data_IF_859223317602
#
_entry.id   IF_859223317602
#
_cell.length_a   1.000
_cell.length_b   1.000
_cell.length_c   1.000
_cell.angle_alpha   90.00
_cell.angle_beta   90.00
_cell.angle_gamma   90.00
#
_symmetry.space_group_name_H-M   'P 1'
#
loop_
_entity.id
_entity.type
_entity.pdbx_description
1 polymer ?
#
# COMPACT_ATOMS: atom_id res chain seq x y z
N UNK A 1 25.39 -49.19 41.55
CA UNK A 1 23.91 -48.87 41.33
C UNK A 1 24.32 -47.26 40.66
N UNK A 2 23.35 -47.26 39.02
CA UNK A 2 23.95 -46.04 38.41
C UNK A 2 22.74 -45.17 38.05
N UNK A 3 22.63 -44.00 38.89
CA UNK A 3 21.13 -43.06 38.63
C UNK A 3 21.29 -42.71 37.40
N UNK A 4 20.52 -43.08 36.60
CA UNK A 4 20.05 -42.45 35.14
C UNK A 4 19.38 -41.14 35.63
N UNK A 5 19.70 -39.59 35.32
CA UNK A 5 19.72 -38.96 35.34
C UNK A 5 19.09 -38.26 34.15
N UNK A 6 17.44 -38.52 33.67
CA UNK A 6 16.63 -37.79 32.43
C UNK A 6 16.77 -36.79 32.54
N UNK A 7 17.39 -35.95 31.68
CA UNK A 7 16.97 -34.19 31.62
C UNK A 7 16.19 -33.89 30.42
N UNK A 8 14.94 -33.74 30.62
CA UNK A 8 14.16 -33.84 30.02
C UNK A 8 14.08 -32.24 29.43
N UNK A 9 14.79 -32.07 28.06
CA UNK A 9 15.18 -31.02 27.36
C UNK A 9 13.60 -30.26 26.47
N UNK A 10 12.77 -29.45 27.20
CA UNK A 10 11.71 -29.05 27.06
C UNK A 10 12.29 -27.61 26.01
N UNK A 11 11.96 -28.25 24.61
CA UNK A 11 12.35 -27.64 23.05
C UNK A 11 10.89 -26.71 23.49
N UNK A 12 11.17 -25.85 24.01
CA UNK A 12 10.60 -24.47 23.99
C UNK A 12 10.40 -23.79 22.11
N UNK A 13 9.32 -24.65 21.40
CA UNK A 13 9.08 -23.98 20.17
C UNK A 13 8.64 -22.99 20.23
N UNK A 14 9.51 -21.51 20.44
CA UNK A 14 8.92 -20.15 19.77
C UNK A 14 7.99 -20.15 18.33
N UNK A 15 6.92 -20.41 17.98
CA UNK A 15 6.44 -19.87 17.08
C UNK A 15 6.10 -18.22 16.98
N UNK A 16 7.23 -18.03 15.72
CA UNK A 16 7.66 -16.48 15.66
C UNK A 16 6.36 -16.67 14.45
N UNK A 17 5.19 -16.10 15.20
CA UNK A 17 4.08 -15.71 13.89
C UNK A 17 4.74 -14.50 13.29
N UNK A 18 5.17 -14.42 12.16
CA UNK A 18 5.03 -13.56 11.37
C UNK A 18 4.59 -12.59 11.44
N UNK A 19 3.96 -11.65 11.99
CA UNK A 19 2.95 -10.56 12.03
C UNK A 19 3.60 -10.19 10.29
N UNK A 20 2.55 -10.34 9.59
CA UNK A 20 2.06 -9.82 8.46
C UNK A 20 1.94 -8.08 8.35
N UNK A 21 3.62 -7.24 8.00
CA UNK A 21 3.87 -6.23 8.23
C UNK A 21 2.98 -5.47 6.95
N UNK A 22 1.55 -4.61 7.96
CA UNK A 22 0.60 -4.21 7.27
C UNK A 22 1.35 -2.66 7.02
N UNK A 23 3.00 -2.32 6.91
CA UNK A 23 3.25 -1.34 6.76
C UNK A 23 2.63 -0.50 5.28
N UNK A 24 2.71 0.73 5.63
CA UNK A 24 2.62 1.56 4.54
C UNK A 24 3.83 1.84 3.89
N UNK A 25 3.82 1.82 2.86
CA UNK A 25 4.96 2.63 1.97
C UNK A 25 5.06 3.76 1.74
N UNK A 26 6.34 4.71 2.22
CA UNK A 26 6.41 5.97 1.82
C UNK A 26 7.69 6.10 0.96
N UNK A 27 7.21 7.14 0.13
CA UNK A 27 8.14 7.15 -0.35
C UNK A 27 8.63 9.18 -0.69
N UNK A 28 9.64 9.43 -0.60
CA UNK A 28 9.80 11.08 -0.80
C UNK A 28 10.24 11.28 -1.76
N UNK A 29 9.92 12.26 -2.60
CA UNK A 29 9.39 12.82 -3.87
C UNK A 29 10.49 13.73 -4.16
N UNK A 30 11.69 13.83 -5.40
CA UNK A 30 12.83 14.90 -5.69
C UNK A 30 12.08 16.48 -6.27
N UNK A 31 10.60 16.07 -6.84
CA UNK A 31 9.90 17.02 -7.47
C UNK A 31 9.00 17.66 -6.68
N UNK A 32 8.22 18.93 -6.52
CA UNK A 32 7.27 19.48 -5.63
C UNK A 32 5.97 18.47 -6.31
N UNK A 33 5.04 19.11 -5.32
CA UNK A 33 3.58 18.25 -5.44
C UNK A 33 2.74 17.74 -6.46
N UNK A 34 2.75 19.28 -7.45
CA UNK A 34 2.10 19.30 -8.45
C UNK A 34 2.88 18.35 -9.68
N UNK A 35 4.41 18.21 -9.70
CA UNK A 35 4.90 17.59 -10.52
C UNK A 35 4.86 16.34 -10.61
N UNK A 36 4.71 16.19 -9.10
CA UNK A 36 4.92 14.65 -8.37
C UNK A 36 3.00 13.33 -8.73
N UNK A 37 2.25 14.61 -8.77
CA UNK A 37 0.71 14.27 -8.76
C UNK A 37 0.72 13.94 -10.26
N UNK A 38 1.26 14.81 -11.50
CA UNK A 38 1.27 14.60 -12.76
C UNK A 38 2.06 13.16 -13.52
N UNK A 39 3.34 13.30 -12.52
CA UNK A 39 3.92 12.34 -13.23
C UNK A 39 3.45 10.52 -12.74
N UNK A 40 2.54 10.84 -11.42
CA UNK A 40 1.86 9.68 -10.78
C UNK A 40 0.44 9.46 -11.73
N UNK A 41 0.13 10.42 -12.12
CA UNK A 41 -1.18 10.19 -12.99
C UNK A 41 -0.64 9.73 -14.35
N UNK A 42 0.43 10.42 -15.35
CA UNK A 42 0.91 9.69 -16.33
C UNK A 42 1.63 8.31 -16.03
N UNK A 43 2.22 7.75 -15.11
CA UNK A 43 2.89 6.28 -14.74
C UNK A 43 1.79 5.53 -14.62
N UNK A 44 0.43 5.96 -14.03
CA UNK A 44 -0.78 5.03 -13.84
C UNK A 44 -1.42 4.42 -15.16
N UNK A 45 -1.63 5.61 -15.97
CA UNK A 45 -2.15 5.01 -17.21
C UNK A 45 -1.19 4.63 -18.56
N UNK A 46 0.43 4.66 -18.18
CA UNK A 46 0.95 4.03 -18.89
C UNK A 46 1.20 2.66 -18.59
N UNK A 47 1.29 2.33 -17.49
CA UNK A 47 0.97 1.09 -16.88
C UNK A 47 -0.73 0.29 -17.28
N UNK A 48 -1.57 0.96 -17.98
CA UNK A 48 -2.66 0.58 -18.22
C UNK A 48 -3.60 0.79 -16.30
N UNK A 49 -3.62 1.17 -15.61
CA UNK A 49 -4.32 1.69 -14.35
C UNK A 49 -5.29 2.23 -14.62
N UNK A 50 -6.23 2.39 -14.49
CA UNK A 50 -7.56 3.35 -14.34
C UNK A 50 -7.87 4.61 -13.38
N UNK A 51 -7.57 5.65 -13.06
CA UNK A 51 -7.65 6.65 -12.14
C UNK A 51 -9.51 6.69 -11.81
N UNK A 52 -9.66 6.18 -11.17
CA UNK A 52 -11.35 6.77 -10.70
C UNK A 52 -11.87 7.94 -10.20
N UNK A 53 -11.02 7.89 -9.12
CA UNK A 53 -10.92 9.25 -8.67
C UNK A 53 -9.99 9.87 -7.83
N UNK A 54 -10.30 10.77 -7.80
CA UNK A 54 -8.91 12.59 -7.05
C UNK A 54 -9.47 13.10 -6.10
N UNK A 55 -9.16 13.03 -4.76
CA UNK A 55 -10.00 13.38 -3.76
C UNK A 55 -8.82 14.44 -3.35
N UNK A 56 -8.90 15.83 -3.58
CA UNK A 56 -8.19 17.17 -2.86
C UNK A 56 -8.98 17.15 -1.26
N UNK A 57 -8.28 16.79 -0.58
CA UNK A 57 -7.95 17.20 0.68
C UNK A 57 -8.29 18.38 1.62
N UNK A 58 -6.77 19.29 0.56
CA UNK A 58 -6.73 20.52 0.58
C UNK A 58 -8.20 21.40 0.38
N UNK A 59 -8.45 21.13 -0.54
CA UNK A 59 -9.72 21.96 -1.12
C UNK A 59 -10.87 21.29 -0.13
N UNK A 60 -11.21 20.41 -0.12
CA UNK A 60 -12.10 20.20 1.30
C UNK A 60 -11.88 20.94 2.71
N UNK A 61 -11.07 20.99 2.78
CA UNK A 61 -10.51 21.59 4.23
C UNK A 61 -10.98 23.14 4.07
N UNK A 62 -10.62 23.77 3.00
CA UNK A 62 -11.01 25.07 2.16
C UNK A 62 -12.10 25.75 3.02
N UNK A 63 -12.97 24.42 2.37
CA UNK A 63 -14.16 24.68 1.69
C UNK A 63 -15.27 24.84 3.39
N UNK A 64 -14.58 24.32 4.25
CA UNK A 64 -14.96 24.45 5.97
C UNK A 64 -14.28 25.08 6.69
N UNK A 65 -13.81 26.56 6.14
CA UNK A 65 -12.98 27.20 6.60
C UNK A 65 -11.58 27.14 7.72
N UNK A 66 -11.44 25.91 7.09
CA UNK A 66 -10.03 25.18 7.92
C UNK A 66 -8.08 25.10 6.86
N UNK A 67 -7.34 25.14 7.39
CA UNK A 67 -5.91 25.09 6.97
C UNK A 67 -5.80 23.97 6.95
N UNK A 68 -5.10 23.46 5.33
CA UNK A 68 -4.00 22.04 6.00
C UNK A 68 -3.06 22.03 4.90
N UNK A 69 -2.03 21.44 4.60
CA UNK A 69 -0.92 21.21 3.75
C UNK A 69 -1.63 20.32 2.85
N UNK A 70 -0.73 20.69 1.62
CA UNK A 70 -1.40 19.97 0.38
C UNK A 70 -1.32 18.45 0.70
N UNK A 71 -2.77 17.55 0.71
CA UNK A 71 -2.85 16.32 0.32
C UNK A 71 -3.67 15.64 -0.51
N UNK A 72 -3.38 15.22 -1.26
CA UNK A 72 -4.49 14.38 -2.36
C UNK A 72 -4.60 12.33 -2.54
N UNK A 73 -5.17 11.92 -2.49
CA UNK A 73 -5.51 10.55 -2.26
C UNK A 73 -5.87 10.50 -3.81
N UNK A 74 -5.43 9.69 -4.63
CA UNK A 74 -5.70 8.79 -5.75
C UNK A 74 -6.09 7.85 -5.51
N UNK A 75 -7.13 7.39 -6.16
CA UNK A 75 -8.43 5.96 -6.12
C UNK A 75 -7.78 5.39 -7.38
N UNK A 76 -7.31 3.99 -7.78
CA UNK A 76 -6.94 4.04 -9.01
C UNK A 76 -6.90 2.07 -9.25
N UNK A 77 -6.97 1.70 -10.12
CA UNK A 77 -6.89 0.33 -10.30
C UNK A 77 -6.89 -0.59 -11.70
N UNK A 78 -6.91 -1.61 -11.70
CA UNK A 78 -7.92 -2.70 -12.78
C UNK A 78 -8.52 -3.65 -12.51
N UNK A 79 -9.76 -3.87 -12.66
CA UNK A 79 -10.62 -4.94 -12.53
C UNK A 79 -10.14 -6.42 -12.67
N UNK A 80 -9.06 -6.76 -13.82
CA UNK A 80 -8.24 -7.68 -13.90
C UNK A 80 -7.40 -7.73 -13.52
N UNK A 81 -7.08 -7.07 -12.41
CA UNK A 81 -6.01 -6.91 -11.51
C UNK A 81 -6.79 -7.10 -9.91
N UNK A 82 -7.64 -6.40 -9.50
CA UNK A 82 -8.19 -6.63 -8.31
C UNK A 82 -9.11 -7.77 -7.80
N UNK A 83 -10.31 -8.29 -9.21
CA UNK A 83 -11.04 -9.18 -9.02
C UNK A 83 -10.60 -10.42 -8.54
N UNK A 84 -9.58 -10.96 -8.48
CA UNK A 84 -8.84 -12.37 -8.26
C UNK A 84 -9.01 -12.26 -6.63
N UNK A 85 -8.74 -11.59 -6.07
CA UNK A 85 -8.67 -11.27 -4.46
C UNK A 85 -9.74 -10.85 -3.89
N UNK A 86 -11.07 -9.77 -4.32
CA UNK A 86 -12.46 -9.85 -4.28
C UNK A 86 -13.11 -11.37 -4.33
N UNK A 87 -12.67 -12.11 -5.45
CA UNK A 87 -13.64 -13.28 -5.54
C UNK A 87 -12.89 -14.59 -4.42
N UNK A 88 -11.77 -14.46 -4.16
CA UNK A 88 -11.09 -15.28 -3.19
C UNK A 88 -11.29 -15.14 -1.75
N UNK A 89 -11.95 -13.80 -1.39
CA UNK A 89 -12.55 -12.90 -0.20
C UNK A 89 -13.29 -11.72 -0.59
N UNK A 90 -14.17 -11.70 -0.30
CA UNK A 90 -15.05 -10.21 -0.51
C UNK A 90 -15.61 -9.69 -0.14
N UNK A 91 -14.97 -9.48 1.42
CA UNK A 91 -14.66 -8.71 2.22
C UNK A 91 -13.16 -7.39 2.00
N UNK A 92 -12.78 -7.99 1.14
CA UNK A 92 -11.46 -7.58 0.77
C UNK A 92 -12.23 -6.22 -0.04
N UNK A 93 -12.59 -6.46 -0.96
CA UNK A 93 -13.38 -5.48 -1.64
C UNK A 93 -13.62 -3.97 -1.13
N UNK A 94 -13.60 -3.95 0.24
CA UNK A 94 -13.43 -2.52 0.90
C UNK A 94 -12.42 -1.97 0.53
N UNK A 95 -11.19 -2.36 0.54
CA UNK A 95 -9.70 -2.07 0.37
C UNK A 95 -9.16 -1.51 -1.09
N UNK A 96 -10.32 -2.29 -2.16
CA UNK A 96 -10.09 -2.00 -3.89
C UNK A 96 -11.23 -0.56 -4.17
N UNK A 97 -11.03 0.04 -4.89
CA UNK A 97 -9.71 0.40 -5.70
C UNK A 97 -8.68 0.52 -4.74
N UNK A 98 -7.31 0.48 -5.30
CA UNK A 98 -6.25 1.07 -4.58
C UNK A 98 -5.92 2.59 -4.28
N UNK A 99 -5.16 3.00 -3.41
CA UNK A 99 -5.17 4.21 -2.90
C UNK A 99 -3.87 4.26 -3.25
N UNK A 100 -3.40 5.53 -3.56
CA UNK A 100 -2.08 6.35 -2.90
C UNK A 100 -2.53 7.55 -2.58
N UNK A 101 -1.59 8.41 -1.57
CA UNK A 101 -1.59 9.51 -0.93
C UNK A 101 -0.41 10.68 -0.98
N UNK A 102 -0.52 11.52 -1.51
CA UNK A 102 0.57 12.67 -2.11
C UNK A 102 -0.12 13.52 -0.84
N UNK A 103 1.37 13.71 -0.64
CA UNK A 103 1.26 14.90 0.60
C UNK A 103 2.36 15.65 0.83
N UNK A 104 2.58 16.51 1.21
CA UNK A 104 3.78 17.81 1.66
C UNK A 104 3.70 18.28 3.17
N UNK A 105 4.33 18.22 3.56
CA UNK A 105 4.80 18.72 5.00
C UNK A 105 5.08 20.21 5.11
N UNK A 106 5.03 20.39 5.90
CA UNK A 106 5.55 22.59 6.55
C UNK A 106 6.48 22.44 6.03
N UNK A 107 7.61 21.91 5.65
CA UNK A 107 8.67 22.13 5.16
C UNK A 107 9.07 21.88 3.62
N UNK A 108 7.90 21.70 2.80
CA UNK A 108 7.89 21.40 1.83
C UNK A 108 8.78 20.14 0.57
N UNK A 109 8.46 19.30 1.88
CA UNK A 109 9.03 17.69 1.64
C UNK A 109 7.60 17.12 0.85
N UNK A 110 7.65 16.72 -0.43
CA UNK A 110 6.65 15.72 -1.06
C UNK A 110 6.60 14.27 -0.81
N UNK A 111 5.61 13.74 -0.34
CA UNK A 111 6.05 12.30 0.01
C UNK A 111 4.65 11.95 -0.77
N UNK A 112 4.98 10.35 -1.06
CA UNK A 112 3.99 9.06 -1.55
C UNK A 112 4.28 8.06 -0.74
N UNK A 113 2.90 8.15 -0.42
CA UNK A 113 2.79 6.80 0.20
C UNK A 113 1.28 6.11 0.10
N UNK A 114 1.64 4.51 0.02
CA UNK A 114 0.68 3.71 -0.48
C UNK A 114 0.55 2.34 0.35
N UNK A 115 -0.23 1.54 0.55
CA UNK A 115 -0.40 0.09 0.89
C UNK A 115 -0.14 -0.90 -0.15
N UNK A 116 0.66 -1.88 0.03
CA UNK A 116 0.87 -2.96 -0.98
C UNK A 116 0.06 -3.58 -0.65
N UNK A 117 -0.52 -4.24 -2.39
CA UNK A 117 -1.55 -5.67 -2.13
C UNK A 117 -1.22 -6.86 -1.37
N UNK A 118 0.29 -7.12 -1.15
CA UNK A 118 0.16 -8.00 -0.07
C UNK A 118 -0.15 -7.64 1.63
N UNK A 119 -0.22 -6.40 1.48
CA UNK A 119 -0.86 -6.29 2.51
C UNK A 119 -2.27 -6.55 3.07
N UNK A 120 -2.95 -6.50 2.11
CA UNK A 120 -4.54 -6.99 1.83
C UNK A 120 -4.46 -8.15 1.42
N UNK A 121 -3.86 -9.55 0.82
CA UNK A 121 -3.66 -10.79 1.11
C UNK A 121 -3.17 -10.97 2.29
N UNK A 122 -2.58 -10.66 3.13
CA UNK A 122 -2.23 -10.67 4.33
C UNK A 122 -3.40 -10.20 5.89
N UNK A 123 -4.38 -9.14 5.57
CA UNK A 123 -5.08 -8.54 6.04
C UNK A 123 -6.57 -9.86 6.16
N UNK A 124 -7.20 -10.05 4.73
CA UNK A 124 -7.70 -10.75 4.63
C UNK A 124 -7.69 -12.41 4.72
N UNK A 125 -6.35 -12.92 4.42
CA UNK A 125 -5.75 -14.48 4.97
C UNK A 125 -6.18 -14.57 3.81
N UNK A 126 -6.29 -14.10 2.19
CA UNK A 126 -6.18 -15.24 1.31
C UNK A 126 -5.52 -15.83 0.56
N UNK A 127 -5.96 -16.87 0.36
CA UNK A 127 -4.97 -17.96 -0.15
C UNK A 127 -4.78 -17.71 -1.43
N UNK A 128 -3.72 -18.68 -2.38
CA UNK A 128 -3.63 -18.73 -3.62
C UNK A 128 -3.01 -17.17 -4.31
N UNK A 129 -3.20 -16.52 -4.04
CA UNK A 129 -2.82 -15.11 -4.86
C UNK A 129 -1.64 -14.47 -4.72
N UNK A 130 -0.79 -14.96 -3.73
CA UNK A 130 0.52 -14.16 -3.45
C UNK A 130 1.07 -13.93 -4.88
N UNK A 131 1.50 -14.81 -5.21
CA UNK A 131 2.16 -14.70 -6.46
C UNK A 131 1.45 -13.20 -7.68
N UNK A 132 0.36 -13.05 -7.25
CA UNK A 132 -0.33 -11.74 -8.18
C UNK A 132 -0.11 -11.00 -7.22
N UNK A 133 -0.21 -11.04 -6.22
CA UNK A 133 0.03 -10.11 -5.04
C UNK A 133 1.25 -9.16 -5.41
N UNK A 134 2.55 -9.96 -5.38
CA UNK A 134 3.73 -10.06 -5.22
C UNK A 134 4.24 -8.92 -6.98
N UNK A 135 3.52 -9.67 -8.02
CA UNK A 135 3.18 -8.61 -9.28
C UNK A 135 3.13 -7.58 -9.31
N UNK A 136 1.99 -7.31 -8.30
CA UNK A 136 1.25 -5.86 -8.35
C UNK A 136 2.05 -4.75 -7.49
N UNK A 137 2.93 -5.24 -6.56
CA UNK A 137 3.68 -4.74 -5.68
C UNK A 137 4.80 -3.92 -6.12
N UNK A 138 5.57 -4.63 -6.63
CA UNK A 138 6.72 -4.88 -7.85
C UNK A 138 6.40 -3.58 -9.01
N UNK A 139 5.06 -3.49 -9.83
CA UNK A 139 3.98 -2.49 -10.35
C UNK A 139 3.72 -1.34 -9.40
N UNK A 140 3.40 -1.54 -8.30
CA UNK A 140 3.34 -0.15 -7.69
C UNK A 140 4.36 0.39 -7.31
N UNK A 141 5.34 -0.32 -6.68
CA UNK A 141 6.98 0.47 -6.95
C UNK A 141 7.62 0.94 -8.11
N UNK A 142 7.39 0.45 -8.70
CA UNK A 142 7.81 1.00 -10.29
C UNK A 142 6.69 2.35 -10.47
N UNK A 143 5.48 2.22 -10.34
CA UNK A 143 4.80 3.87 -10.20
C UNK A 143 5.45 4.64 -9.29
N UNK A 144 5.24 4.18 -8.14
CA UNK A 144 6.07 5.32 -7.02
C UNK A 144 7.72 5.66 -7.63
N UNK A 145 8.07 5.14 -7.83
CA UNK A 145 9.78 5.52 -8.43
C UNK A 145 9.27 6.68 -9.67
N UNK A 146 8.91 6.65 -10.68
CA UNK A 146 8.55 7.02 -11.76
C UNK A 146 7.94 8.21 -11.72
N UNK A 147 7.20 8.24 -10.35
CA UNK A 147 6.64 9.34 -9.96
C UNK A 147 7.40 10.41 -9.09
N UNK A 148 8.67 9.65 -8.79
CA UNK A 148 9.02 10.50 -7.57
C UNK A 148 10.55 11.09 -7.75
N UNK A 149 11.11 9.88 -8.85
CA UNK A 149 12.51 10.22 -8.84
C UNK A 149 12.62 11.02 -10.12
#
# INVERSE_FOLDING_TARGET
MKKYVLILICMLVTSFSALADNTMIIQTSKHGFNDTQTKLEAALQEKGLILFAKIDHTEGAQKVGLKMQPATVLIFGNPKGGTPFMVASPEAAIDFPLKALLSEDPHGVVTLSYYPVSSIVAKYKIKGQDALAKKLDGLLGAIAKAATD
#
